data_IF_344622476690
#
_entry.id   IF_344622476690
#
_cell.length_a   1.000
_cell.length_b   1.000
_cell.length_c   1.000
_cell.angle_alpha   90.00
_cell.angle_beta   90.00
_cell.angle_gamma   90.00
#
_symmetry.space_group_name_H-M   'P 1'
#
loop_
_entity.id
_entity.type
_entity.pdbx_description
1 polymer ?
#
# COMPACT_ATOMS: atom_id res chain seq x y z
N UNK A 1 -13.29 2.64 -6.80
CA UNK A 1 -12.09 1.59 -6.60
C UNK A 1 -11.58 1.04 -8.30
N UNK A 2 -10.27 0.70 -8.15
CA UNK A 2 -10.01 0.33 -9.30
C UNK A 2 -9.16 -1.08 -9.11
N UNK A 3 -9.43 -1.98 -9.71
CA UNK A 3 -8.56 -3.55 -9.68
C UNK A 3 -7.39 -3.17 -9.91
N UNK A 4 -6.59 -3.70 -9.20
CA UNK A 4 -5.26 -4.57 -9.62
C UNK A 4 -4.97 -4.25 -10.96
N UNK A 5 -5.59 -5.68 -11.58
CA UNK A 5 -5.57 -5.90 -12.43
C UNK A 5 -5.51 -4.81 -13.92
N UNK A 6 -6.52 -3.79 -13.59
CA UNK A 6 -6.94 -3.23 -14.56
C UNK A 6 -5.81 -2.04 -14.42
N UNK A 7 -5.34 -1.69 -14.04
CA UNK A 7 -4.23 -0.72 -13.18
C UNK A 7 -2.51 -1.04 -13.04
N UNK A 8 -2.57 -2.09 -13.13
CA UNK A 8 -1.36 -3.28 -13.81
C UNK A 8 -1.40 -2.82 -15.09
N UNK A 9 -2.38 -3.64 -15.81
CA UNK A 9 -2.69 -3.50 -17.50
C UNK A 9 -2.32 -2.17 -18.08
N UNK A 10 -3.07 -1.38 -17.07
CA UNK A 10 -2.96 -0.04 -17.96
C UNK A 10 -1.19 0.96 -17.87
N UNK A 11 -0.84 0.31 -16.49
CA UNK A 11 0.81 0.77 -16.50
C UNK A 11 1.32 0.35 -17.45
N UNK A 12 1.51 -1.08 -17.67
CA UNK A 12 1.88 -1.64 -18.77
C UNK A 12 1.97 -1.24 -19.78
N UNK A 13 0.38 -0.79 -20.30
CA UNK A 13 0.36 -0.19 -21.73
C UNK A 13 0.73 0.78 -21.83
N UNK A 14 1.25 1.67 -21.04
CA UNK A 14 1.51 3.04 -20.67
C UNK A 14 3.26 3.25 -20.97
N UNK A 15 3.60 1.92 -20.63
CA UNK A 15 4.52 1.69 -20.90
C UNK A 15 5.53 1.32 -21.71
N UNK A 16 5.11 0.61 -22.55
CA UNK A 16 5.01 0.19 -24.09
C UNK A 16 4.65 1.39 -25.05
N UNK A 17 3.74 2.00 -24.84
CA UNK A 17 3.54 3.21 -25.98
C UNK A 17 4.76 4.40 -25.66
N UNK A 18 5.33 4.61 -24.52
CA UNK A 18 6.69 5.13 -23.96
C UNK A 18 7.87 4.25 -24.64
N UNK A 19 8.19 2.95 -24.96
CA UNK A 19 9.17 2.81 -25.66
C UNK A 19 9.99 2.22 -24.40
N UNK A 20 9.07 2.25 -23.19
CA UNK A 20 10.21 1.56 -21.67
C UNK A 20 10.67 -0.06 -21.82
N UNK A 21 11.45 -0.47 -21.59
CA UNK A 21 11.81 -1.47 -21.87
C UNK A 21 11.18 -2.48 -20.22
N UNK A 22 10.45 -3.78 -20.28
CA UNK A 22 9.68 -4.17 -19.43
C UNK A 22 10.45 -5.30 -19.41
N UNK A 23 11.63 -5.97 -18.64
CA UNK A 23 12.24 -7.26 -19.02
C UNK A 23 11.66 -7.79 -17.68
N UNK A 24 10.60 -9.16 -18.28
CA UNK A 24 10.33 -10.18 -17.19
C UNK A 24 10.61 -11.22 -17.07
N UNK A 25 10.61 -12.11 -16.36
CA UNK A 25 10.61 -13.37 -15.70
C UNK A 25 12.27 -13.63 -14.95
N UNK A 26 13.01 -12.38 -15.34
CA UNK A 26 14.33 -12.74 -15.21
C UNK A 26 14.52 -11.75 -13.53
N UNK A 27 14.92 -12.13 -12.71
CA UNK A 27 15.58 -12.19 -11.32
C UNK A 27 16.55 -10.81 -11.49
N UNK A 28 16.75 -10.21 -10.59
CA UNK A 28 18.09 -9.24 -10.41
C UNK A 28 18.88 -10.37 -9.71
N UNK A 29 20.09 -10.63 -9.68
CA UNK A 29 20.96 -11.28 -9.12
C UNK A 29 22.10 -10.53 -8.52
N UNK A 30 22.48 -9.00 -8.38
CA UNK A 30 22.92 -8.26 -7.55
C UNK A 30 23.33 -7.32 -8.25
N UNK A 31 24.01 -6.07 -7.45
CA UNK A 31 24.04 -4.86 -8.40
C UNK A 31 25.55 -4.42 -8.09
N UNK A 32 26.22 -3.62 -8.75
CA UNK A 32 27.46 -2.93 -8.03
C UNK A 32 27.72 -1.36 -8.06
N UNK A 33 27.76 -0.43 -7.61
CA UNK A 33 27.46 0.85 -7.58
C UNK A 33 28.77 1.22 -7.69
N UNK A 34 28.97 1.96 -8.89
CA UNK A 34 30.30 2.56 -9.47
C UNK A 34 30.50 4.00 -9.40
N UNK A 35 31.73 4.81 -9.79
CA UNK A 35 31.33 6.16 -9.79
C UNK A 35 30.01 7.02 -10.53
N UNK A 36 29.49 6.41 -11.89
CA UNK A 36 28.65 7.78 -12.47
C UNK A 36 27.58 6.60 -12.58
N UNK A 37 27.51 5.49 -12.70
CA UNK A 37 26.02 4.17 -13.20
C UNK A 37 26.69 2.72 -12.24
N UNK A 38 25.19 2.26 -11.73
CA UNK A 38 24.90 0.66 -11.15
C UNK A 38 24.98 0.14 -12.51
N UNK A 39 25.84 -1.09 -11.59
CA UNK A 39 25.88 -2.03 -12.92
C UNK A 39 24.80 -2.96 -12.28
N UNK A 40 23.83 -3.45 -13.20
CA UNK A 40 22.77 -4.55 -12.29
C UNK A 40 22.83 -5.78 -13.05
N UNK A 41 23.01 -7.17 -12.33
CA UNK A 41 23.39 -8.18 -13.44
C UNK A 41 21.81 -9.21 -12.85
N UNK A 42 21.28 -9.33 -13.96
CA UNK A 42 20.54 -10.32 -14.37
C UNK A 42 20.63 -12.29 -14.17
N UNK A 43 19.64 -12.26 -13.29
CA UNK A 43 19.78 -14.08 -13.41
C UNK A 43 20.04 -14.71 -14.28
N UNK A 44 20.09 -14.02 -15.50
CA UNK A 44 20.32 -14.84 -16.69
C UNK A 44 21.89 -14.37 -17.37
N UNK A 45 22.09 -13.69 -16.47
CA UNK A 45 23.68 -13.27 -17.05
C UNK A 45 23.81 -12.10 -17.67
N UNK A 46 22.83 -11.43 -18.19
CA UNK A 46 22.57 -9.83 -18.68
C UNK A 46 23.17 -9.22 -17.68
N UNK A 47 23.76 -7.56 -17.92
CA UNK A 47 23.98 -6.82 -17.25
C UNK A 47 23.70 -5.13 -17.69
N UNK A 48 23.41 -4.51 -17.04
CA UNK A 48 22.43 -3.35 -17.06
C UNK A 48 23.32 -2.39 -16.58
N UNK A 49 23.64 -1.70 -17.30
CA UNK A 49 24.21 -0.22 -16.81
C UNK A 49 23.12 0.78 -16.86
N UNK A 50 23.44 1.40 -15.49
CA UNK A 50 21.85 2.65 -15.24
C UNK A 50 22.62 3.95 -14.52
N UNK A 51 22.16 4.72 -14.50
CA UNK A 51 22.61 6.23 -13.57
C UNK A 51 21.51 6.01 -12.04
N UNK A 52 20.73 5.21 -12.01
CA UNK A 52 20.02 5.07 -10.85
C UNK A 52 19.13 4.09 -10.86
N UNK A 53 19.54 3.13 -9.81
CA UNK A 53 18.68 1.58 -9.47
C UNK A 53 17.53 2.18 -8.51
N UNK A 54 16.21 2.02 -9.40
CA UNK A 54 15.03 1.96 -7.92
C UNK A 54 14.65 0.20 -7.63
N UNK A 55 14.48 0.32 -5.61
CA UNK A 55 13.96 -0.75 -5.76
C UNK A 55 12.41 -0.55 -5.14
N UNK A 56 11.64 -1.33 -6.07
CA UNK A 56 10.27 -1.39 -6.06
C UNK A 56 9.36 -2.67 -5.76
N UNK A 57 10.83 -3.76 -5.21
CA UNK A 57 10.47 -5.35 -5.59
C UNK A 57 9.50 -5.82 -4.18
N UNK A 58 8.66 -4.73 -3.58
CA UNK A 58 7.93 -5.19 -2.24
C UNK A 58 8.65 -5.41 -1.06
N UNK A 59 7.61 -5.63 0.18
CA UNK A 59 7.90 -5.80 1.53
C UNK A 59 9.03 -6.70 2.05
N UNK A 60 9.48 -7.74 1.17
CA UNK A 60 10.69 -8.33 1.65
C UNK A 60 11.79 -7.77 0.52
N UNK A 61 12.28 -6.99 0.12
CA UNK A 61 12.75 -6.20 -0.82
C UNK A 61 14.21 -6.94 -0.95
N UNK A 62 14.73 -8.17 -1.61
CA UNK A 62 16.29 -8.37 -2.02
C UNK A 62 17.01 -7.12 -2.30
N UNK A 63 16.88 -6.54 -2.83
CA UNK A 63 17.66 -5.13 -3.29
C UNK A 63 17.95 -4.22 -2.31
N UNK A 64 16.96 -4.05 -1.05
CA UNK A 64 17.12 -3.19 -0.19
C UNK A 64 18.08 -4.06 0.92
N UNK A 65 17.53 -5.60 1.22
CA UNK A 65 18.91 -6.54 1.62
C UNK A 65 20.44 -6.19 1.08
N UNK A 66 20.72 -6.08 -0.01
CA UNK A 66 21.43 -6.11 -1.11
C UNK A 66 22.37 -5.02 -0.79
N UNK A 67 21.51 -3.71 -0.84
CA UNK A 67 22.37 -2.26 -0.62
C UNK A 67 22.53 -2.25 1.17
N UNK A 68 21.99 -3.37 1.92
CA UNK A 68 23.03 -3.13 3.55
C UNK A 68 21.75 -2.40 4.31
N UNK A 69 20.67 -1.91 3.78
CA UNK A 69 19.62 -1.18 4.59
C UNK A 69 18.79 -2.10 5.52
N UNK A 70 19.07 -1.65 6.51
CA UNK A 70 18.21 -2.34 7.88
C UNK A 70 16.63 -1.70 8.11
N UNK A 71 16.09 -2.94 8.44
CA UNK A 71 14.46 -2.49 8.81
C UNK A 71 14.27 -2.11 10.15
N UNK A 72 13.12 -1.47 10.36
CA UNK A 72 12.57 -1.93 11.97
C UNK A 72 10.77 -2.65 11.26
N UNK A 73 10.80 -4.02 12.23
CA UNK A 73 9.85 -4.82 11.43
C UNK A 73 8.81 -4.99 12.89
N UNK A 74 7.33 -4.79 12.73
CA UNK A 74 6.71 -6.00 13.50
C UNK A 74 5.33 -6.89 12.80
N UNK A 75 5.48 -7.56 13.23
CA UNK A 75 4.35 -8.67 12.92
C UNK A 75 3.17 -8.48 14.31
N UNK A 76 1.98 -8.51 13.57
CA UNK A 76 0.58 -8.30 14.49
C UNK A 76 0.41 -9.41 14.21
N UNK A 77 0.60 -10.83 14.37
CA UNK A 77 -0.44 -11.86 14.07
C UNK A 77 -1.48 -12.03 13.94
N UNK A 78 -1.37 -10.82 12.76
CA UNK A 78 -3.16 -11.12 11.86
C UNK A 78 -2.72 -11.60 10.57
N UNK A 79 -3.88 -11.83 9.82
CA UNK A 79 -3.60 -11.83 8.13
C UNK A 79 -5.19 -11.09 7.70
N UNK A 80 -4.72 -10.43 6.30
CA UNK A 80 -6.05 -9.64 5.79
C UNK A 80 -6.43 -10.76 4.56
N UNK A 81 -7.52 -11.07 4.77
CA UNK A 81 -8.57 -12.05 3.81
C UNK A 81 -9.08 -11.00 2.66
N UNK A 82 -8.83 -11.31 1.34
CA UNK A 82 -9.07 -10.34 0.70
C UNK A 82 -9.94 -11.35 -0.82
N UNK A 83 -11.03 -10.59 -0.40
CA UNK A 83 -11.92 -11.42 -1.92
C UNK A 83 -12.70 -10.29 -2.22
N UNK A 84 -13.35 -10.98 -3.50
CA UNK A 84 -14.80 -9.73 -4.06
C UNK A 84 -15.74 -10.28 -3.85
N UNK A 85 -17.05 -9.58 -3.67
CA UNK A 85 -18.52 -10.44 -3.53
C UNK A 85 -19.52 -9.63 -4.64
N UNK A 86 -20.32 -10.17 -4.42
CA UNK A 86 -21.58 -10.12 -5.68
C UNK A 86 -22.79 -10.03 -4.32
N UNK A 87 -23.38 -8.64 -4.41
CA UNK A 87 -24.75 -8.66 -3.36
C UNK A 87 -25.91 -8.07 -4.14
N UNK A 88 -27.01 -7.93 -3.90
CA UNK A 88 -27.85 -7.50 -4.23
C UNK A 88 -28.43 -6.00 -4.46
N UNK A 89 -27.82 -5.30 -3.72
CA UNK A 89 -28.34 -3.97 -4.04
C UNK A 89 -26.75 -3.09 -3.77
N UNK A 90 -27.05 -1.74 -4.50
CA UNK A 90 -25.94 -1.11 -4.64
C UNK A 90 -25.37 -0.59 -3.54
N UNK A 91 -24.30 -0.31 -3.48
CA UNK A 91 -23.19 0.31 -2.67
C UNK A 91 -23.11 1.93 -2.73
N UNK A 92 -23.94 2.18 -3.37
CA UNK A 92 -24.20 3.73 -4.02
C UNK A 92 -22.44 4.46 -3.57
N UNK A 93 -21.35 3.48 -4.11
CA UNK A 93 -20.17 4.31 -3.91
C UNK A 93 -19.44 4.33 -2.63
N UNK A 94 -20.00 3.99 -1.74
CA UNK A 94 -19.54 4.10 -0.22
C UNK A 94 -18.46 3.35 -0.17
N UNK A 95 -17.69 3.16 0.15
CA UNK A 95 -16.56 2.56 1.15
C UNK A 95 -16.83 2.54 2.66
N UNK A 96 -16.62 0.74 3.06
CA UNK A 96 -17.42 0.74 4.88
C UNK A 96 -16.19 0.41 5.90
N UNK A 97 -16.16 0.43 6.33
CA UNK A 97 -14.88 0.04 7.60
C UNK A 97 -15.42 0.02 8.62
N UNK A 98 -15.61 -1.04 9.73
CA UNK A 98 -16.20 -1.64 10.41
C UNK A 98 -15.02 -2.12 11.59
N UNK A 99 -14.16 -1.84 12.78
CA UNK A 99 -13.81 -2.15 13.68
C UNK A 99 -14.21 -3.70 14.22
N UNK A 100 -13.84 -4.64 13.90
CA UNK A 100 -14.03 -6.29 15.07
C UNK A 100 -13.19 -6.56 15.77
N UNK A 101 -13.33 -7.53 17.11
CA UNK A 101 -11.99 -7.62 17.71
C UNK A 101 -11.12 -8.47 16.98
N UNK A 102 -10.68 -9.19 15.99
CA UNK A 102 -9.73 -9.25 15.45
C UNK A 102 -8.93 -8.01 14.66
N UNK A 103 -9.55 -7.18 13.93
CA UNK A 103 -9.10 -6.13 13.29
C UNK A 103 -9.94 -5.55 12.62
N UNK A 104 -9.75 -4.57 11.47
CA UNK A 104 -10.68 -3.76 10.82
C UNK A 104 -11.40 -4.86 9.55
N UNK A 105 -12.56 -4.60 9.26
CA UNK A 105 -13.51 -5.17 7.90
C UNK A 105 -13.88 -4.08 7.35
N UNK A 106 -13.06 -3.87 6.10
CA UNK A 106 -13.51 -2.68 5.07
C UNK A 106 -14.45 -3.44 3.80
N UNK A 107 -15.06 -2.64 3.35
CA UNK A 107 -16.09 -3.34 2.26
C UNK A 107 -15.99 -2.13 1.01
N UNK A 108 -14.96 -2.60 -0.04
CA UNK A 108 -14.65 -1.28 -0.53
C UNK A 108 -15.75 -1.17 -1.93
N UNK A 109 -16.12 -0.05 -2.65
CA UNK A 109 -17.28 -0.67 -3.92
C UNK A 109 -16.00 -0.64 -5.16
N UNK A 110 -16.86 -1.82 -5.87
CA UNK A 110 -16.35 -2.30 -7.09
C UNK A 110 -17.15 -1.27 -8.28
N UNK A 111 -17.01 -0.95 -9.51
CA UNK A 111 -17.26 -1.12 -10.59
C UNK A 111 -18.62 -2.59 -10.46
N UNK A 112 -19.50 -2.41 -11.16
CA UNK A 112 -20.58 -3.50 -12.02
C UNK A 112 -19.41 -4.02 -12.56
N UNK A 113 -20.10 -5.70 -12.65
CA UNK A 113 -19.50 -6.68 -13.65
C UNK A 113 -19.69 -6.10 -15.23
N UNK A 114 -19.44 -7.41 -16.15
CA UNK A 114 -19.95 -7.21 -17.32
C UNK A 114 -21.74 -7.80 -17.46
N UNK A 115 -21.98 -8.23 -16.27
CA UNK A 115 -23.10 -9.01 -16.20
C UNK A 115 -24.38 -7.83 -15.87
N UNK A 116 -23.75 -6.84 -14.66
CA UNK A 116 -24.25 -5.12 -14.40
C UNK A 116 -24.72 -5.60 -13.21
N UNK A 117 -23.52 -6.99 -12.38
CA UNK A 117 -24.23 -7.16 -10.73
C UNK A 117 -23.14 -6.02 -10.18
N UNK A 118 -23.86 -5.81 -8.60
CA UNK A 118 -23.09 -4.73 -8.22
C UNK A 118 -22.04 -6.08 -7.28
N UNK A 119 -20.45 -4.96 -7.12
CA UNK A 119 -19.74 -5.78 -6.53
C UNK A 119 -19.06 -5.16 -5.92
N UNK A 120 -18.34 -5.36 -4.35
CA UNK A 120 -17.51 -4.89 -3.67
C UNK A 120 -16.39 -5.75 -3.18
N UNK A 121 -14.74 -5.30 -3.26
CA UNK A 121 -13.89 -5.87 -2.86
C UNK A 121 -14.16 -6.17 -1.15
N UNK A 122 -13.48 -7.04 -0.61
CA UNK A 122 -13.34 -6.99 1.01
C UNK A 122 -12.29 -7.07 1.30
N UNK A 123 -11.98 -6.36 3.02
CA UNK A 123 -10.42 -6.52 3.67
C UNK A 123 -11.20 -7.07 4.88
N UNK A 124 -10.75 -8.45 5.16
CA UNK A 124 -11.30 -8.77 6.24
C UNK A 124 -10.15 -9.12 7.16
N UNK A 125 -9.64 -8.60 8.17
CA UNK A 125 -8.72 -8.80 9.31
C UNK A 125 -8.79 -9.39 10.28
N UNK A 126 -8.28 -10.41 10.34
CA UNK A 126 -8.12 -11.97 11.67
C UNK A 126 -7.19 -12.03 11.98
N UNK A 127 -7.14 -13.11 13.12
CA UNK A 127 -6.39 -13.70 13.95
C UNK A 127 -5.12 -14.65 12.73
N UNK A 128 -3.95 -14.80 12.69
CA UNK A 128 -3.51 -15.40 11.41
C UNK A 128 -3.96 -17.21 10.92
N UNK A 129 -3.88 -17.68 12.30
CA UNK A 129 -4.84 -18.90 12.17
C UNK A 129 -5.56 -19.52 11.88
N UNK A 130 -6.25 -18.22 12.57
CA UNK A 130 -8.06 -18.12 11.81
C UNK A 130 -8.04 -17.43 10.13
N UNK A 131 -7.40 -16.90 9.99
CA UNK A 131 -7.59 -16.39 8.92
C UNK A 131 -7.18 -17.55 7.36
N UNK A 132 -6.20 -18.44 8.03
CA UNK A 132 -5.67 -19.48 7.34
C UNK A 132 -7.08 -20.60 7.32
N UNK A 133 -7.23 -20.94 8.71
CA UNK A 133 -8.42 -21.85 8.61
C UNK A 133 -9.80 -20.92 7.52
N UNK A 134 -10.76 -19.98 7.74
CA UNK A 134 -11.22 -19.84 7.42
C UNK A 134 -11.58 -19.61 5.72
N UNK A 135 -10.22 -19.25 4.77
CA UNK A 135 -9.65 -19.51 3.74
C UNK A 135 -9.59 -20.67 2.83
N UNK A 136 -8.96 -21.69 3.65
CA UNK A 136 -9.62 -23.25 3.82
C UNK A 136 -10.65 -23.65 3.22
N UNK A 137 -11.74 -22.98 3.92
CA UNK A 137 -13.24 -24.00 4.34
C UNK A 137 -13.58 -23.82 3.29
N UNK A 138 -14.87 -24.39 3.14
CA UNK A 138 -15.23 -24.63 1.52
C UNK A 138 -16.55 -23.39 1.56
N UNK A 139 -17.20 -22.80 0.31
CA UNK A 139 -17.48 -21.70 0.03
C UNK A 139 -18.47 -21.63 0.62
N UNK A 140 -19.31 -22.39 0.86
CA UNK A 140 -20.57 -22.02 1.65
C UNK A 140 -20.14 -22.24 3.21
N UNK A 141 -19.40 -22.61 3.62
CA UNK A 141 -19.14 -21.86 5.31
C UNK A 141 -18.40 -21.06 5.00
N UNK A 142 -17.48 -20.63 4.39
CA UNK A 142 -17.06 -18.92 4.06
C UNK A 142 -18.03 -17.84 3.70
N UNK A 143 -18.82 -18.15 3.35
CA UNK A 143 -19.89 -17.14 3.04
C UNK A 143 -20.80 -16.87 4.07
N UNK A 144 -21.74 -17.53 5.22
CA UNK A 144 -21.98 -17.59 6.33
C UNK A 144 -21.08 -16.90 7.14
N UNK A 145 -19.58 -17.08 7.14
CA UNK A 145 -18.72 -16.67 8.19
C UNK A 145 -18.55 -15.41 7.66
N UNK A 146 -18.94 -14.97 6.09
CA UNK A 146 -18.70 -13.51 5.88
C UNK A 146 -19.95 -12.72 6.02
N UNK A 147 -21.15 -13.47 5.87
CA UNK A 147 -21.93 -12.73 5.98
C UNK A 147 -22.13 -12.24 7.80
N UNK A 148 -22.02 -12.88 8.43
CA UNK A 148 -22.17 -12.65 9.85
C UNK A 148 -21.56 -11.12 9.85
N UNK A 149 -20.18 -10.77 9.41
CA UNK A 149 -19.68 -9.83 9.74
C UNK A 149 -19.75 -8.53 8.67
N UNK A 150 -20.22 -8.98 7.50
CA UNK A 150 -20.51 -8.25 6.52
C UNK A 150 -22.20 -7.77 6.48
N UNK A 151 -22.79 -8.23 7.02
CA UNK A 151 -24.15 -8.36 7.37
C UNK A 151 -25.29 -8.18 6.25
N UNK A 152 -26.27 -7.42 6.45
CA UNK A 152 -27.52 -7.86 5.13
C UNK A 152 -27.99 -6.89 4.80
N UNK A 153 -26.99 -5.44 5.07
CA UNK A 153 -27.51 -4.30 4.66
C UNK A 153 -27.67 -3.83 3.03
N UNK A 154 -26.66 -4.57 2.01
CA UNK A 154 -26.26 -4.71 0.49
C UNK A 154 -27.45 -6.61 0.39
N UNK A 155 -28.05 -7.10 1.08
CA UNK A 155 -28.90 -7.98 0.78
C UNK A 155 -27.85 -9.28 0.99
N UNK A 156 -28.06 -10.43 0.46
CA UNK A 156 -27.80 -11.64 -0.35
C UNK A 156 -25.94 -11.46 -0.89
N UNK A 157 -25.09 -11.88 -0.20
CA UNK A 157 -23.83 -11.99 -0.84
C UNK A 157 -23.00 -13.33 -1.29
N UNK A 158 -22.65 -13.19 -2.47
CA UNK A 158 -21.87 -14.36 -2.65
C UNK A 158 -20.27 -14.16 -3.38
N UNK A 159 -19.55 -14.70 -2.99
CA UNK A 159 -17.90 -14.94 -3.28
C UNK A 159 -17.64 -15.28 -4.84
N UNK A 160 -17.20 -14.00 -5.36
CA UNK A 160 -16.71 -14.27 -7.04
C UNK A 160 -15.27 -13.85 -6.76
N UNK A 161 -14.70 -15.14 -7.41
CA UNK A 161 -13.40 -15.29 -7.64
C UNK A 161 -12.68 -16.00 -6.53
N UNK A 162 -11.30 -15.99 -6.64
CA UNK A 162 -10.44 -16.63 -5.42
C UNK A 162 -10.80 -15.38 -4.28
N UNK A 163 -10.32 -16.16 -3.02
CA UNK A 163 -10.16 -15.33 -1.57
C UNK A 163 -8.61 -15.58 -1.25
N UNK A 164 -7.94 -14.97 -0.42
CA UNK A 164 -6.74 -15.06 -0.40
C UNK A 164 -6.45 -14.47 1.02
N UNK A 165 -5.60 -15.19 2.12
CA UNK A 165 -4.87 -14.30 3.14
C UNK A 165 -3.69 -13.50 3.18
N UNK A 166 -3.37 -12.30 3.53
CA UNK A 166 -2.13 -12.17 3.33
C UNK A 166 -1.40 -11.47 5.23
N UNK A 167 -0.39 -12.18 5.44
CA UNK A 167 0.14 -11.75 6.87
C UNK A 167 0.15 -10.13 6.58
N UNK A 168 -0.26 -9.87 8.09
CA UNK A 168 -0.13 -8.16 8.32
C UNK A 168 0.88 -7.90 9.16
N UNK A 169 2.11 -6.81 8.55
CA UNK A 169 2.90 -6.56 9.33
C UNK A 169 3.54 -4.85 9.43
N UNK A 170 3.89 -4.52 9.94
CA UNK A 170 4.83 -2.66 10.03
C UNK A 170 5.93 -3.49 9.06
N UNK A 171 6.82 -2.95 8.01
CA UNK A 171 8.04 -2.97 7.76
C UNK A 171 8.74 -1.50 7.26
N UNK A 172 9.28 -0.56 8.12
CA UNK A 172 10.05 0.46 7.65
C UNK A 172 11.58 0.17 7.45
N UNK A 173 12.25 0.77 6.37
CA UNK A 173 13.64 1.04 6.00
C UNK A 173 13.98 2.18 6.65
N UNK A 174 15.22 1.73 7.43
CA UNK A 174 16.15 2.97 8.21
C UNK A 174 16.67 4.07 7.66
N UNK A 175 16.48 4.17 6.09
CA UNK A 175 16.99 5.12 5.54
C UNK A 175 16.29 4.00 4.00
N UNK A 176 16.21 5.28 3.08
CA UNK A 176 15.51 5.47 1.70
C UNK A 176 16.56 5.20 0.70
N UNK A 177 17.58 5.93 0.93
CA UNK A 177 18.94 5.81 -0.49
C UNK A 177 19.67 5.65 0.31
N UNK A 178 21.05 5.33 -1.03
CA UNK A 178 22.44 5.18 -1.15
C UNK A 178 22.98 5.57 -1.86
N UNK A 179 24.39 5.95 -2.72
CA UNK A 179 24.57 6.55 -3.84
C UNK A 179 24.42 5.72 -4.73
N UNK A 180 23.55 6.07 -5.79
CA UNK A 180 22.99 5.42 -7.27
C UNK A 180 21.93 4.41 -6.81
N UNK A 181 21.09 4.45 -5.68
CA UNK A 181 20.07 3.27 -5.02
C UNK A 181 18.46 4.30 -4.21
N UNK A 182 17.92 3.59 -4.60
CA UNK A 182 16.43 4.54 -4.12
C UNK A 182 15.48 3.10 -3.80
N UNK A 183 14.77 3.13 -2.33
CA UNK A 183 13.66 2.59 -2.17
C UNK A 183 12.09 3.27 -2.83
N UNK A 184 11.51 2.52 -3.46
CA UNK A 184 9.75 3.36 -3.54
C UNK A 184 8.89 1.81 -3.14
N UNK A 185 7.42 2.38 -2.29
CA UNK A 185 6.90 1.70 -1.99
C UNK A 185 7.10 0.72 -0.98
N UNK A 186 6.44 -0.33 -1.27
CA UNK A 186 6.96 -1.61 -0.06
C UNK A 186 8.07 -1.66 0.18
N UNK A 187 8.80 -1.79 -0.68
CA UNK A 187 10.37 -1.96 -0.54
C UNK A 187 10.75 -0.78 0.98
N UNK A 188 10.53 0.16 0.68
CA UNK A 188 10.41 1.12 1.78
C UNK A 188 9.77 1.46 2.93
N UNK A 189 8.76 0.83 3.00
CA UNK A 189 7.69 0.80 4.03
C UNK A 189 6.56 -0.02 3.46
N UNK A 190 5.97 -1.40 4.13
CA UNK A 190 5.49 -2.01 4.53
C UNK A 190 4.71 -1.44 5.56
N UNK A 191 3.30 -0.98 5.19
CA UNK A 191 2.35 -0.77 6.53
C UNK A 191 0.99 -1.65 6.23
N UNK A 192 0.03 -1.44 7.92
CA UNK A 192 -0.92 -2.07 7.63
C UNK A 192 -1.74 -1.14 6.88
N UNK A 193 -2.69 -2.43 5.79
CA UNK A 193 -3.93 -1.90 5.08
C UNK A 193 -5.41 -0.94 5.33
N UNK A 194 -4.95 -0.37 6.83
CA UNK A 194 -6.21 0.16 7.14
C UNK A 194 -5.92 1.54 6.34
N UNK A 195 -7.50 1.71 5.67
CA UNK A 195 -7.55 2.67 5.08
C UNK A 195 -6.89 2.97 3.69
N UNK A 196 -6.55 1.49 3.67
CA UNK A 196 -5.83 1.22 1.99
C UNK A 196 -4.79 1.97 1.25
N UNK A 197 -3.84 2.72 2.23
CA UNK A 197 -2.86 3.86 1.97
C UNK A 197 -1.64 3.07 1.45
N UNK A 198 -1.61 1.48 1.15
CA UNK A 198 0.25 1.48 0.99
C UNK A 198 0.37 1.75 0.01
N UNK A 199 -0.73 1.08 -1.43
CA UNK A 199 -0.64 1.91 -2.76
C UNK A 199 -0.25 3.08 -2.92
N UNK A 200 -1.05 4.15 -2.27
CA UNK A 200 -1.43 5.17 -2.03
C UNK A 200 0.00 5.94 -2.11
N UNK A 201 0.80 5.28 -0.97
CA UNK A 201 1.96 5.77 -0.24
C UNK A 201 3.02 5.44 -1.60
N UNK A 202 3.44 4.38 -2.05
CA UNK A 202 4.14 4.22 -3.35
C UNK A 202 4.24 5.08 -4.51
N UNK A 203 2.52 5.41 -4.62
CA UNK A 203 2.63 6.57 -6.08
C UNK A 203 3.20 7.73 -5.47
N UNK A 204 2.67 7.83 -3.96
CA UNK A 204 3.78 9.43 -3.85
C UNK A 204 5.39 9.25 -4.01
N UNK A 205 5.90 8.57 -3.66
CA UNK A 205 7.22 7.91 -3.33
C UNK A 205 7.67 8.00 -4.96
N UNK A 206 6.68 7.30 -6.18
CA UNK A 206 7.22 7.41 -7.14
C UNK A 206 7.07 8.82 -7.65
N UNK A 207 6.23 9.78 -7.62
CA UNK A 207 6.25 11.43 -7.80
C UNK A 207 7.22 12.21 -7.53
N UNK A 208 7.56 11.66 -6.10
CA UNK A 208 8.48 12.58 -5.39
C UNK A 208 9.66 12.76 -5.87
N UNK A 209 10.28 11.11 -5.98
CA UNK A 209 11.66 10.63 -6.71
C UNK A 209 11.72 10.93 -8.35
N UNK A 210 10.59 11.23 -9.18
CA UNK A 210 10.26 11.26 -10.00
C UNK A 210 10.63 13.31 -10.33
N UNK A 211 10.20 13.57 -9.45
CA UNK A 211 10.42 15.23 -9.17
C UNK A 211 11.56 15.58 -9.28
N UNK A 212 12.40 15.27 -7.84
CA UNK A 212 13.73 15.36 -7.64
C UNK A 212 14.66 15.15 -8.80
N UNK A 213 14.35 13.26 -9.13
CA UNK A 213 15.24 12.91 -10.81
C UNK A 213 15.04 14.02 -11.43
N UNK A 214 14.16 14.90 -12.13
CA UNK A 214 13.89 15.29 -12.84
C UNK A 214 14.61 17.07 -12.82
N UNK A 215 14.33 17.41 -11.74
CA UNK A 215 14.87 19.15 -11.36
C UNK A 215 16.25 18.36 -11.25
N UNK A 216 17.08 17.76 -10.74
CA UNK A 216 18.33 17.63 -11.10
C UNK A 216 19.19 17.66 -12.23
N UNK A 217 18.07 16.59 -13.18
CA UNK A 217 18.96 16.14 -14.21
C UNK A 217 18.79 17.70 -15.42
N UNK A 218 17.97 18.45 -14.63
CA UNK A 218 17.44 19.82 -15.48
C UNK A 218 18.51 20.95 -14.76
N UNK A 219 18.76 20.91 -13.91
CA UNK A 219 20.23 21.69 -13.10
C UNK A 219 21.50 20.77 -13.53
N UNK A 220 21.31 19.94 -15.04
CA UNK A 220 22.82 19.03 -15.26
C UNK A 220 23.33 18.36 -13.85
N UNK A 221 22.85 18.37 -12.85
CA UNK A 221 23.63 17.31 -11.21
C UNK A 221 23.13 16.01 -11.98
N UNK A 222 23.85 14.87 -10.86
CA UNK A 222 24.35 13.30 -10.80
C UNK A 222 23.01 13.08 -10.54
N UNK A 223 21.90 12.68 -11.39
CA UNK A 223 21.04 12.54 -10.21
C UNK A 223 20.96 10.79 -9.31
N UNK A 224 21.76 10.02 -9.76
CA UNK A 224 22.41 8.58 -8.88
C UNK A 224 22.96 9.74 -7.77
N UNK A 225 23.80 10.80 -7.49
CA UNK A 225 24.57 11.29 -5.98
C UNK A 225 23.34 11.62 -4.78
N UNK A 226 24.35 11.03 -4.05
CA UNK A 226 23.50 10.95 -2.77
C UNK A 226 22.91 12.06 -1.99
N UNK A 227 23.08 13.30 -2.32
CA UNK A 227 22.77 14.65 -1.46
C UNK A 227 21.53 14.98 -2.01
N UNK A 228 21.63 14.58 -3.56
CA UNK A 228 20.05 14.41 -4.78
C UNK A 228 18.89 13.34 -4.00
N UNK A 229 19.63 12.73 -3.58
CA UNK A 229 18.26 11.25 -3.24
C UNK A 229 17.81 11.51 -1.87
N UNK A 230 18.66 12.37 -1.00
CA UNK A 230 18.37 12.42 0.56
C UNK A 230 17.56 13.63 0.66
N UNK A 231 17.22 14.47 -0.53
CA UNK A 231 16.35 15.17 -1.01
C UNK A 231 14.81 14.61 -1.19
N UNK A 232 15.18 13.55 -1.68
CA UNK A 232 13.63 12.28 -1.85
C UNK A 232 13.64 11.77 -0.45
N UNK A 233 14.38 11.54 -0.13
CA UNK A 233 14.38 10.70 1.59
C UNK A 233 14.01 11.51 2.64
N UNK A 234 14.31 12.98 2.43
CA UNK A 234 13.59 13.69 3.73
C UNK A 234 12.15 14.33 3.07
N UNK A 235 11.57 14.24 1.76
CA UNK A 235 10.38 14.34 1.78
C UNK A 235 9.78 13.19 2.51
N UNK A 236 9.87 12.11 1.90
CA UNK A 236 8.82 10.88 2.03
C UNK A 236 9.13 10.39 3.43
N UNK A 237 9.75 10.48 4.08
CA UNK A 237 10.42 9.63 5.39
C UNK A 237 9.48 9.91 6.05
N UNK A 238 9.47 11.65 6.31
CA UNK A 238 8.79 11.90 7.49
C UNK A 238 7.11 11.19 7.06
N UNK A 239 6.51 11.57 6.20
CA UNK A 239 4.81 11.27 5.90
C UNK A 239 4.99 9.61 5.79
N UNK A 240 5.82 9.02 5.87
CA UNK A 240 5.81 7.51 5.87
C UNK A 240 5.90 6.98 7.10
N UNK A 241 7.07 7.90 7.77
CA UNK A 241 6.71 7.40 9.48
C UNK A 241 5.80 7.81 10.55
N UNK A 242 5.13 8.54 9.84
CA UNK A 242 4.24 9.61 10.49
C UNK A 242 2.52 8.76 9.94
N UNK A 243 2.65 7.91 8.89
CA UNK A 243 1.46 7.52 8.26
C UNK A 243 1.40 5.85 9.38
N UNK A 244 2.74 5.42 9.28
CA UNK A 244 3.31 4.15 9.70
C UNK A 244 3.00 3.93 11.58
N UNK A 245 2.99 5.32 12.18
CA UNK A 245 2.98 5.29 13.35
C UNK A 245 1.07 5.04 13.60
N UNK A 246 0.61 6.40 12.87
CA UNK A 246 -0.73 6.27 12.84
C UNK A 246 -1.32 5.02 12.14
N UNK A 247 -1.28 4.18 11.88
CA UNK A 247 -1.69 2.82 10.93
C UNK A 247 -1.70 2.38 12.32
N UNK A 248 -0.44 1.88 13.24
CA UNK A 248 -0.54 1.00 14.09
C UNK A 248 -0.54 1.35 15.50
N UNK A 249 -0.69 2.60 15.53
CA UNK A 249 -1.67 2.92 16.87
C UNK A 249 -3.16 2.69 16.63
N UNK A 250 -3.58 3.03 15.25
CA UNK A 250 -5.03 2.74 14.90
C UNK A 250 -4.85 1.38 15.19
N UNK A 251 -4.72 0.37 14.77
CA UNK A 251 -4.47 -1.00 14.41
C UNK A 251 -4.80 -1.39 16.01
N UNK A 252 -3.93 -1.08 17.02
CA UNK A 252 -3.42 -1.55 18.28
C UNK A 252 -4.90 -1.01 19.39
N UNK A 253 -5.23 0.25 18.77
CA UNK A 253 -6.43 0.86 19.66
C UNK A 253 -7.76 0.06 19.25
N UNK A 254 -8.29 -0.32 18.26
CA UNK A 254 -8.93 -1.18 17.65
C UNK A 254 -9.05 -2.60 17.56
N UNK A 255 -8.13 -3.39 17.31
CA UNK A 255 -7.99 -4.46 17.16
C UNK A 255 -7.51 -5.17 18.83
N UNK A 256 -8.45 -4.88 19.53
CA UNK A 256 -8.16 -5.51 21.11
C UNK A 256 -9.75 -5.67 21.86
N UNK A 257 -10.32 -6.34 22.63
CA UNK A 257 -11.24 -6.43 23.53
C UNK A 257 -11.51 -5.93 25.31
N UNK A 258 -10.12 -5.22 25.17
CA UNK A 258 -9.91 -4.18 26.83
C UNK A 258 -11.20 -3.20 26.78
N UNK A 259 -12.02 -3.45 27.71
CA UNK A 259 -12.83 -2.77 28.08
C UNK A 259 -12.92 -1.29 28.30
N UNK A 260 -11.84 -1.22 28.81
CA UNK A 260 -11.63 0.26 29.45
C UNK A 260 -11.07 1.23 28.31
N UNK A 261 -10.70 0.83 27.27
CA UNK A 261 -9.77 1.03 25.86
C UNK A 261 -10.96 1.41 25.15
N UNK A 262 -12.17 0.49 24.69
CA UNK A 262 -13.15 0.47 24.25
C UNK A 262 -13.81 1.76 24.62
N UNK A 263 -14.33 1.86 25.91
CA UNK A 263 -14.95 3.09 26.07
C UNK A 263 -14.48 4.77 25.90
N UNK A 264 -12.67 4.55 26.64
CA UNK A 264 -11.93 5.40 25.91
C UNK A 264 -11.96 5.83 24.43
N UNK A 265 -11.46 4.68 23.39
CA UNK A 265 -12.09 5.13 21.68
C UNK A 265 -13.48 5.31 21.72
N UNK A 266 -14.36 4.77 22.06
CA UNK A 266 -15.56 5.60 22.00
C UNK A 266 -16.01 7.00 22.47
N UNK A 267 -15.44 7.22 23.46
CA UNK A 267 -15.86 8.72 23.99
C UNK A 267 -14.57 9.49 22.50
N UNK A 268 -13.26 9.01 22.06
CA UNK A 268 -12.43 9.55 21.69
C UNK A 268 -12.80 9.74 20.10
N UNK A 269 -14.08 9.18 19.73
CA UNK A 269 -14.26 9.08 18.68
C UNK A 269 -15.63 10.28 18.37
N UNK A 270 -15.96 10.20 19.36
CA UNK A 270 -17.33 11.23 19.78
C UNK A 270 -16.56 12.68 19.81
N UNK A 271 -15.19 12.32 20.27
CA UNK A 271 -14.76 14.15 20.57
C UNK A 271 -14.37 14.46 18.96
N UNK A 272 -13.82 13.64 18.60
CA UNK A 272 -13.42 13.71 16.86
C UNK A 272 -14.44 14.18 15.91
N UNK A 273 -15.45 13.45 15.95
CA UNK A 273 -16.63 14.14 15.15
C UNK A 273 -17.48 15.19 15.66
N UNK A 274 -17.01 15.63 16.52
CA UNK A 274 -17.42 17.19 17.31
C UNK A 274 -16.24 17.74 16.81
N UNK A 275 -15.33 18.06 16.84
CA UNK A 275 -14.36 18.87 16.70
C UNK A 275 -13.86 18.84 14.74
N UNK A 276 -14.66 19.58 13.86
CA UNK A 276 -14.68 19.91 13.06
C UNK A 276 -13.48 20.11 11.99
N UNK A 277 -12.49 20.59 12.86
CA UNK A 277 -10.43 20.73 12.41
C UNK A 277 -10.38 19.91 12.48
N UNK A 278 -10.68 19.17 13.22
CA UNK A 278 -9.69 17.48 13.58
C UNK A 278 -10.16 16.26 12.56
N UNK A 279 -11.52 16.78 12.27
CA UNK A 279 -12.32 15.98 11.34
C UNK A 279 -11.69 16.06 9.64
N UNK A 280 -11.82 17.12 9.73
CA UNK A 280 -11.05 17.54 8.19
C UNK A 280 -9.60 17.39 8.01
N UNK A 281 -8.65 17.40 9.51
CA UNK A 281 -7.51 17.14 9.22
C UNK A 281 -6.96 15.63 8.83
N UNK A 282 -8.13 14.70 9.56
CA UNK A 282 -7.82 13.42 9.30
C UNK A 282 -8.21 13.29 8.04
N UNK A 283 -9.64 13.64 7.15
CA UNK A 283 -10.14 13.55 6.00
C UNK A 283 -8.86 13.96 5.02
N UNK A 284 -8.07 15.30 5.12
CA UNK A 284 -6.92 15.42 4.48
C UNK A 284 -6.06 14.42 4.19
N UNK A 285 -5.86 14.20 5.39
CA UNK A 285 -4.64 12.94 5.70
C UNK A 285 -5.00 11.88 4.73
N UNK A 286 -6.36 11.45 5.05
CA UNK A 286 -7.03 10.26 4.26
C UNK A 286 -7.54 10.78 2.83
N UNK A 287 -7.55 11.54 2.45
CA UNK A 287 -7.61 12.21 0.84
C UNK A 287 -6.22 11.97 0.16
N UNK A 288 -4.88 12.30 1.04
CA UNK A 288 -3.58 12.71 0.62
C UNK A 288 -3.67 14.26 0.05
N UNK A 289 -4.70 15.24 0.62
CA UNK A 289 -4.59 16.44 -0.39
C UNK A 289 -4.31 17.48 1.10
N UNK A 290 -3.03 16.83 2.00
CA UNK A 290 -1.86 17.51 2.61
C UNK A 290 -1.03 18.50 2.00
N UNK A 291 0.11 19.10 2.67
CA UNK A 291 0.64 19.83 2.16
C UNK A 291 2.07 19.46 1.94
N UNK A 292 2.69 19.71 0.58
CA UNK A 292 4.05 18.71 0.39
C UNK A 292 3.67 17.70 -0.10
N UNK A 293 2.77 17.57 -1.59
CA UNK A 293 2.18 16.53 -2.26
C UNK A 293 3.00 16.64 -3.42
N UNK A 294 3.79 15.77 -4.11
CA UNK A 294 4.08 16.52 -5.33
C UNK A 294 3.41 16.54 -6.57
N UNK A 295 4.07 17.48 -7.30
CA UNK A 295 3.17 18.02 -8.63
C UNK A 295 2.96 17.18 -9.54
N UNK A 296 3.14 16.09 -10.06
CA UNK A 296 2.64 14.71 -10.55
C UNK A 296 1.12 14.56 -10.35
N UNK A 297 1.15 14.42 -8.55
CA UNK A 297 -0.23 14.27 -7.94
C UNK A 297 -1.36 15.21 -7.87
N UNK A 298 -0.78 16.19 -7.92
CA UNK A 298 -1.54 17.64 -8.34
C UNK A 298 -2.22 17.98 -9.93
N UNK A 299 -2.00 17.01 -10.76
CA UNK A 299 -1.86 17.04 -12.47
C UNK A 299 -1.45 18.17 -12.63
N UNK A 300 -0.01 18.77 -12.32
CA UNK A 300 0.99 19.78 -12.75
C UNK A 300 2.02 19.06 -12.85
N UNK A 301 2.63 19.20 -14.14
CA UNK A 301 4.02 19.17 -14.75
C UNK A 301 5.23 19.29 -14.09
N UNK A 302 6.19 18.46 -13.65
CA UNK A 302 7.45 18.81 -13.04
C UNK A 302 8.23 18.97 -14.32
#
# INVERSE_FOLDING_TARGET
MVANKVLNGSLRRRAAELGIDIIEGVAVDRFEVGAATVAVRLADGVTLDARLLVAADGVRSRLREMAGIKTVEWDYGQSGIVCTVVHERPHGGRAEEHFLPAGPFATLPLKPDEQGRNRSSIVWTERREDAERIVAEDDLVFEVELEQRFGLKLGEISVDGPRRAWPLGLTLARGFVKPRFALAGDAAHGIHPIAGQGLNLGFKDAAALAEVVVEADRLGQDIGALDVLEDYERWRRFDTVQMGVTTDVLNRLFSNDFGPLRTLRDIGLGIVDRLPRLKDFFISQAAGTGEGIPRLLKGEAI
#
